data_IF_368608808620
#
_entry.id   IF_368608808620
#
_cell.length_a   1.000
_cell.length_b   1.000
_cell.length_c   1.000
_cell.angle_alpha   90.00
_cell.angle_beta   90.00
_cell.angle_gamma   90.00
#
_symmetry.space_group_name_H-M   'P 1'
#
loop_
_entity.id
_entity.type
_entity.pdbx_description
1 polymer ?
#
# COMPACT_ATOMS: atom_id res chain seq x y z
N UNK A 1 16.53 6.41 -8.85
CA UNK A 1 16.94 6.54 -7.21
C UNK A 1 15.01 5.89 -6.76
N UNK A 2 15.34 5.20 -6.20
CA UNK A 2 13.64 4.70 -5.55
C UNK A 2 13.31 4.98 -4.01
N UNK A 3 12.82 6.06 -3.95
CA UNK A 3 12.45 7.03 -2.22
C UNK A 3 10.96 5.68 -1.92
N UNK A 4 10.75 5.42 -0.50
CA UNK A 4 9.95 4.57 0.41
C UNK A 4 10.11 5.07 1.45
N UNK A 5 8.73 5.67 2.42
CA UNK A 5 8.56 6.18 3.53
C UNK A 5 7.60 4.96 4.47
N UNK A 6 7.56 4.83 5.39
CA UNK A 6 6.86 4.05 5.88
C UNK A 6 6.10 4.55 7.18
N UNK A 7 4.70 5.42 6.39
CA UNK A 7 4.06 6.37 7.21
C UNK A 7 3.77 5.96 8.47
N UNK A 8 2.46 4.75 7.96
CA UNK A 8 2.22 4.01 9.75
C UNK A 8 2.75 2.84 9.72
N UNK A 9 2.93 2.65 10.36
CA UNK A 9 3.99 0.80 10.55
C UNK A 9 4.12 0.47 12.59
N UNK A 10 4.06 -0.54 12.08
CA UNK A 10 3.85 -1.19 13.66
C UNK A 10 4.80 -2.30 13.29
N UNK A 11 6.10 -2.55 13.31
CA UNK A 11 7.02 -3.72 12.67
C UNK A 11 8.23 -3.74 13.83
N UNK A 12 8.87 -4.61 14.18
CA UNK A 12 10.32 -5.03 15.02
C UNK A 12 11.38 -3.61 14.69
N UNK A 13 11.67 -3.59 13.30
CA UNK A 13 12.61 -2.39 12.43
C UNK A 13 11.97 -1.45 12.29
N UNK A 14 11.02 -0.97 12.42
CA UNK A 14 10.16 0.40 12.38
C UNK A 14 8.96 0.38 12.87
N UNK A 15 8.82 2.18 13.73
CA UNK A 15 7.20 2.33 14.69
C UNK A 15 7.38 3.65 14.16
N UNK A 16 5.98 3.38 13.95
CA UNK A 16 5.51 5.11 13.94
C UNK A 16 5.23 5.71 15.60
N UNK A 17 5.61 6.98 15.74
CA UNK A 17 5.63 7.55 16.46
C UNK A 17 5.16 8.77 16.67
N UNK A 18 3.95 8.78 17.96
CA UNK A 18 2.73 9.78 18.05
C UNK A 18 3.41 11.23 17.74
N UNK A 19 3.22 12.22 17.08
CA UNK A 19 3.51 13.58 16.85
C UNK A 19 2.96 14.43 18.15
N UNK A 20 2.14 14.02 18.46
CA UNK A 20 1.10 15.57 18.68
C UNK A 20 0.22 14.73 20.07
N UNK A 21 -0.45 15.29 20.64
CA UNK A 21 -0.72 15.45 21.72
C UNK A 21 -0.87 14.96 22.98
N UNK A 22 -1.64 14.17 24.24
CA UNK A 22 -1.39 13.44 24.69
C UNK A 22 -0.28 12.06 25.27
N UNK A 23 -0.89 11.33 23.78
CA UNK A 23 0.36 10.81 23.52
C UNK A 23 0.76 10.35 23.00
N UNK A 24 1.88 11.51 23.32
CA UNK A 24 3.47 11.77 21.83
C UNK A 24 4.49 11.42 22.67
N UNK A 25 5.14 10.44 21.51
CA UNK A 25 6.39 9.82 21.70
C UNK A 25 6.04 8.39 21.82
N UNK A 26 4.87 8.40 22.53
CA UNK A 26 3.90 6.68 21.81
C UNK A 26 4.90 6.30 20.76
N UNK A 27 5.26 4.67 20.98
CA UNK A 27 4.89 4.15 19.23
C UNK A 27 3.33 3.59 19.25
N UNK A 28 3.32 3.03 17.56
CA UNK A 28 2.17 2.52 17.35
C UNK A 28 1.92 1.28 17.98
N UNK A 29 2.68 0.46 18.34
CA UNK A 29 2.67 -0.77 18.78
C UNK A 29 2.43 -0.81 20.29
N UNK A 30 2.63 0.20 20.91
CA UNK A 30 1.99 0.64 22.30
C UNK A 30 0.85 1.08 22.71
N UNK A 31 0.41 1.75 21.64
CA UNK A 31 -0.98 1.97 21.29
C UNK A 31 -1.80 0.81 20.65
N UNK A 32 -1.85 0.13 20.26
CA UNK A 32 -2.30 -1.14 19.56
C UNK A 32 -2.23 -1.91 20.88
N UNK A 33 -1.03 -2.33 22.22
CA UNK A 33 -1.52 -3.08 23.12
C UNK A 33 -1.64 -2.88 24.20
N UNK A 34 -2.15 -1.33 24.14
CA UNK A 34 -2.75 -1.35 25.57
C UNK A 34 -3.58 0.16 25.74
N UNK A 35 -3.79 0.54 24.48
CA UNK A 35 -4.87 2.13 24.53
C UNK A 35 -5.61 1.42 22.99
N UNK A 36 -5.64 0.22 22.86
CA UNK A 36 -6.37 -0.85 21.65
C UNK A 36 -7.88 0.16 21.25
N UNK A 37 -8.90 -0.42 22.60
CA UNK A 37 -10.31 0.07 22.19
C UNK A 37 -10.42 1.93 22.32
N UNK A 38 -9.51 2.43 23.17
CA UNK A 38 -9.82 3.71 22.74
C UNK A 38 -9.15 4.27 21.57
N UNK A 39 -8.33 3.90 20.58
CA UNK A 39 -7.50 4.18 19.47
C UNK A 39 -7.94 4.00 18.33
N UNK A 40 -8.41 2.20 18.43
CA UNK A 40 -9.17 1.71 16.86
C UNK A 40 -10.29 1.43 17.50
N UNK A 41 -10.60 0.92 18.37
CA UNK A 41 -12.36 0.52 18.68
C UNK A 41 -12.77 -0.99 18.33
N UNK A 42 -13.36 -1.91 17.66
CA UNK A 42 -13.63 -3.03 17.81
C UNK A 42 -13.05 -3.41 16.28
N UNK A 43 -11.90 -3.63 16.69
CA UNK A 43 -10.79 -3.98 15.55
C UNK A 43 -10.25 -5.92 15.74
N UNK A 44 -10.56 -6.36 15.07
CA UNK A 44 -10.07 -8.27 15.14
C UNK A 44 -8.72 -8.40 15.90
N UNK A 45 -8.53 -9.13 16.67
CA UNK A 45 -7.15 -9.25 17.17
C UNK A 45 -6.04 -9.95 16.92
N UNK A 46 -4.91 -9.31 16.81
CA UNK A 46 -3.71 -9.06 16.39
C UNK A 46 -2.42 -8.86 17.21
N UNK A 47 -1.32 -9.47 17.24
CA UNK A 47 -0.01 -9.51 17.23
C UNK A 47 0.42 -7.93 17.36
N UNK A 48 0.17 -7.30 16.29
CA UNK A 48 0.55 -5.65 16.10
C UNK A 48 -0.35 -5.38 14.67
N UNK A 49 -0.45 -3.73 14.93
CA UNK A 49 -1.42 -3.20 14.00
C UNK A 49 -1.26 -4.04 12.41
N UNK A 50 -2.57 -3.85 11.92
CA UNK A 50 -2.59 -5.18 10.92
C UNK A 50 -2.42 -4.48 9.35
N UNK A 51 -1.92 -3.17 9.57
CA UNK A 51 -1.32 -2.50 8.06
C UNK A 51 -0.08 -1.84 8.29
N UNK A 52 0.18 -1.56 6.59
CA UNK A 52 1.38 -1.01 6.60
C UNK A 52 1.07 0.23 5.84
N UNK A 53 1.21 1.24 5.65
CA UNK A 53 0.99 2.27 4.85
C UNK A 53 2.33 3.12 4.55
N UNK A 54 2.29 2.99 2.93
CA UNK A 54 3.91 3.85 2.49
C UNK A 54 3.53 5.00 1.46
N UNK A 55 4.21 5.81 1.62
CA UNK A 55 4.68 6.40 0.40
C UNK A 55 5.75 5.78 -0.53
N UNK A 56 5.85 5.64 -1.84
CA UNK A 56 6.72 5.01 -2.69
C UNK A 56 6.82 6.37 -3.73
N UNK A 57 8.17 6.73 -4.08
CA UNK A 57 8.24 7.30 -4.99
C UNK A 57 9.31 6.51 -5.93
N UNK A 58 8.83 6.42 -7.13
CA UNK A 58 9.84 5.62 -7.95
C UNK A 58 10.41 6.41 -9.21
N UNK A 59 11.44 6.88 -8.94
CA UNK A 59 12.18 7.38 -10.36
C UNK A 59 12.65 6.26 -11.27
N UNK A 60 12.66 4.97 -11.17
CA UNK A 60 13.12 3.39 -11.62
C UNK A 60 11.88 3.09 -11.60
N UNK A 61 12.15 1.95 -12.08
CA UNK A 61 10.98 0.58 -12.41
C UNK A 61 11.51 -0.38 -10.96
N UNK A 62 10.99 -0.71 -10.53
CA UNK A 62 10.87 -1.52 -9.22
C UNK A 62 10.84 -2.78 -9.87
N UNK A 63 11.77 -3.88 -9.11
CA UNK A 63 11.86 -4.98 -9.46
C UNK A 63 10.52 -6.15 -9.93
N UNK A 64 10.46 -6.59 -10.58
CA UNK A 64 9.18 -7.86 -10.81
C UNK A 64 9.19 -8.65 -9.60
N UNK A 65 8.35 -8.82 -9.05
CA UNK A 65 8.19 -9.12 -7.68
C UNK A 65 6.72 -10.42 -7.26
N UNK A 66 6.51 -10.78 -6.75
CA UNK A 66 5.37 -11.44 -6.13
C UNK A 66 5.34 -11.38 -4.09
N UNK A 67 4.40 -11.40 -3.79
CA UNK A 67 3.58 -11.60 -2.33
C UNK A 67 3.11 -12.82 -2.09
N UNK A 68 3.71 -13.59 -1.25
CA UNK A 68 3.10 -14.82 -0.77
C UNK A 68 1.27 -14.80 -0.17
N UNK A 69 0.85 -15.76 -0.68
CA UNK A 69 -0.56 -16.11 -0.16
C UNK A 69 -0.91 -16.45 1.06
N UNK A 70 -2.06 -15.82 2.21
CA UNK A 70 -1.70 -16.31 2.83
C UNK A 70 -1.65 -18.18 3.38
N UNK A 71 -2.28 -19.11 1.95
CA UNK A 71 -2.00 -20.19 2.50
C UNK A 71 -0.41 -20.69 2.07
N UNK A 72 0.32 -20.13 1.49
CA UNK A 72 1.53 -20.81 1.66
C UNK A 72 2.81 -19.61 2.29
N UNK A 73 2.58 -18.88 2.63
CA UNK A 73 3.30 -17.53 3.33
C UNK A 73 3.85 -18.15 4.24
N UNK A 74 3.37 -18.84 5.32
CA UNK A 74 3.97 -19.55 6.68
C UNK A 74 4.87 -20.81 5.98
N UNK A 75 4.88 -21.51 5.41
CA UNK A 75 5.44 -22.37 4.71
C UNK A 75 6.89 -21.74 4.05
N UNK A 76 6.61 -20.80 3.36
CA UNK A 76 7.95 -20.03 2.86
C UNK A 76 8.39 -19.04 3.77
N UNK A 77 8.32 -19.02 5.02
CA UNK A 77 8.94 -18.37 6.20
C UNK A 77 8.48 -16.75 5.88
N UNK A 78 7.41 -16.49 5.44
CA UNK A 78 6.94 -15.05 5.17
C UNK A 78 5.68 -14.52 5.84
N UNK A 79 5.23 -13.83 5.36
CA UNK A 79 3.92 -13.11 5.74
C UNK A 79 2.95 -12.98 4.41
N UNK A 80 1.73 -12.89 4.54
CA UNK A 80 1.19 -12.48 3.06
C UNK A 80 0.62 -11.21 3.30
N UNK A 81 0.49 -11.01 1.88
CA UNK A 81 1.23 -9.27 1.84
C UNK A 81 -0.21 -8.82 0.41
N UNK A 82 -1.01 -8.44 0.41
CA UNK A 82 -2.17 -8.29 -0.28
C UNK A 82 -2.52 -6.75 -0.04
N UNK A 83 -1.99 -5.94 -1.24
CA UNK A 83 -2.11 -4.31 -1.58
C UNK A 83 -2.89 -3.84 -2.28
N UNK A 84 -2.69 -2.10 -1.92
CA UNK A 84 -4.21 -1.49 -2.50
C UNK A 84 -3.15 -0.58 -2.97
N UNK A 85 -2.62 0.07 -4.48
CA UNK A 85 -1.98 1.32 -4.58
C UNK A 85 -3.11 2.59 -5.29
N UNK A 86 -2.59 3.57 -4.95
CA UNK A 86 -3.29 4.83 -5.22
C UNK A 86 -2.28 5.75 -5.82
N UNK A 87 -2.45 6.32 -7.06
CA UNK A 87 -0.98 6.48 -7.75
C UNK A 87 -1.69 8.30 -7.58
N UNK A 88 -1.19 8.92 -6.46
CA UNK A 88 -0.85 10.07 -6.11
C UNK A 88 -0.24 11.04 -7.08
N UNK A 89 0.73 10.74 -8.16
CA UNK A 89 1.27 11.19 -8.97
C UNK A 89 2.29 10.01 -9.82
N UNK A 90 1.70 10.75 -11.08
CA UNK A 90 2.39 10.07 -12.21
C UNK A 90 2.57 11.08 -13.66
N UNK A 91 4.13 10.86 -14.05
CA UNK A 91 4.47 11.76 -15.31
C UNK A 91 3.50 11.17 -17.07
N UNK A 92 3.45 12.02 -17.79
CA UNK A 92 3.45 11.06 -18.69
C UNK A 92 4.02 10.38 -19.54
N UNK A 93 3.32 9.30 -19.56
CA UNK A 93 3.59 7.87 -20.13
C UNK A 93 4.26 6.83 -18.78
N UNK A 94 3.69 6.98 -17.21
CA UNK A 94 4.38 6.44 -16.31
C UNK A 94 3.45 5.43 -16.40
N UNK A 95 3.41 3.77 -16.34
CA UNK A 95 2.78 2.71 -16.09
C UNK A 95 3.22 1.99 -14.78
N UNK A 96 2.38 0.97 -14.26
CA UNK A 96 2.17 0.19 -13.65
C UNK A 96 2.16 -1.44 -14.20
N UNK A 97 3.12 -2.48 -13.50
CA UNK A 97 3.53 -3.92 -14.21
C UNK A 97 3.12 -4.90 -13.28
N UNK A 98 1.23 -5.55 -13.82
CA UNK A 98 0.31 -6.20 -13.01
C UNK A 98 -0.10 -7.62 -13.73
N UNK A 99 -0.11 -8.70 -12.93
CA UNK A 99 -0.52 -10.00 -14.26
C UNK A 99 0.09 -9.95 -14.58
N UNK A 100 0.02 -11.37 -15.33
CA UNK A 100 0.45 -11.77 -16.65
C UNK A 100 -0.21 -11.28 -17.95
N UNK A 101 0.40 -10.47 -19.39
CA UNK A 101 -0.33 -10.22 -20.61
C UNK A 101 -1.12 -11.28 -21.11
N UNK A 102 -0.61 -12.70 -20.76
CA UNK A 102 -1.36 -13.65 -21.12
C UNK A 102 -1.40 -14.94 -20.75
N UNK A 103 -2.09 -15.95 -20.47
CA UNK A 103 -1.70 -17.02 -19.90
C UNK A 103 -0.41 -18.11 -20.58
N UNK A 104 0.31 -18.16 -19.11
CA UNK A 104 1.37 -18.48 -19.23
C UNK A 104 1.48 -20.19 -18.41
N UNK A 105 2.32 -21.26 -18.63
CA UNK A 105 2.79 -22.51 -17.89
C UNK A 105 3.61 -21.85 -16.57
N UNK A 106 3.41 -22.71 -15.56
CA UNK A 106 4.70 -22.10 -14.86
C UNK A 106 6.18 -22.62 -15.32
N UNK A 107 6.23 -23.72 -16.28
CA UNK A 107 7.32 -24.05 -16.90
C UNK A 107 7.88 -22.76 -17.97
N UNK A 108 6.86 -22.85 -18.70
CA UNK A 108 7.06 -21.49 -19.46
C UNK A 108 7.27 -19.97 -18.77
N UNK A 109 6.79 -19.71 -17.54
CA UNK A 109 7.13 -18.91 -16.68
C UNK A 109 9.11 -19.27 -16.68
N UNK A 110 9.49 -20.44 -15.74
CA UNK A 110 10.15 -20.70 -15.36
C UNK A 110 11.28 -20.50 -16.66
N UNK A 111 10.73 -20.99 -17.71
CA UNK A 111 11.87 -20.49 -18.88
C UNK A 111 12.66 -19.54 -19.05
N UNK A 112 11.25 -18.44 -19.21
CA UNK A 112 11.26 -16.88 -19.29
C UNK A 112 12.56 -16.77 -18.43
N UNK A 113 12.54 -16.81 -17.50
CA UNK A 113 12.84 -16.34 -15.85
C UNK A 113 14.55 -16.77 -16.79
N UNK A 114 14.74 -17.98 -16.81
CA UNK A 114 16.40 -18.09 -16.88
C UNK A 114 16.81 -17.63 -18.57
N UNK A 115 16.26 -17.41 -19.35
CA UNK A 115 16.17 -16.69 -21.05
C UNK A 115 16.53 -15.10 -20.43
N UNK A 116 15.98 -14.81 -19.24
CA UNK A 116 15.99 -13.23 -18.66
C UNK A 116 14.91 -12.58 -19.82
N UNK A 117 13.99 -13.32 -20.15
CA UNK A 117 12.91 -12.41 -20.77
C UNK A 117 11.39 -12.77 -20.13
N UNK A 118 11.25 -12.50 -19.11
CA UNK A 118 10.10 -12.88 -18.01
C UNK A 118 9.49 -11.36 -18.06
N UNK A 119 10.38 -10.17 -18.16
CA UNK A 119 9.46 -8.86 -18.44
C UNK A 119 8.15 -9.04 -19.39
N UNK A 120 8.90 -9.62 -20.44
CA UNK A 120 7.72 -9.63 -21.89
C UNK A 120 6.60 -10.09 -21.35
N UNK A 121 6.28 -11.23 -20.13
CA UNK A 121 4.81 -11.82 -19.78
C UNK A 121 4.08 -11.37 -18.69
N UNK A 122 4.81 -9.73 -18.35
CA UNK A 122 3.46 -8.98 -17.61
C UNK A 122 2.77 -8.07 -18.32
N UNK A 123 1.65 -7.65 -17.73
CA UNK A 123 1.01 -7.06 -18.22
C UNK A 123 1.10 -5.43 -17.85
N UNK A 124 1.33 -4.66 -18.86
CA UNK A 124 1.37 -3.23 -18.60
C UNK A 124 0.27 -2.47 -18.53
N UNK A 125 -0.18 -1.72 -17.98
CA UNK A 125 -0.93 -0.71 -17.37
C UNK A 125 -0.58 0.56 -17.92
N UNK A 126 -1.17 1.21 -18.49
CA UNK A 126 -0.97 3.01 -18.56
C UNK A 126 -1.71 3.28 -17.59
N UNK A 127 -1.05 4.55 -16.58
CA UNK A 127 -1.99 4.98 -15.53
C UNK A 127 -1.27 6.60 -15.98
N UNK A 128 -2.42 7.27 -15.48
CA UNK A 128 -2.32 8.84 -14.64
C UNK A 128 -2.82 9.22 -12.77
N UNK A 129 -2.31 10.05 -12.60
CA UNK A 129 -2.74 10.80 -11.18
C UNK A 129 -4.27 10.62 -11.09
N UNK A 130 -4.45 9.74 -9.73
CA UNK A 130 -5.66 9.42 -9.57
C UNK A 130 -6.21 7.78 -9.90
N UNK A 131 -5.58 7.33 -10.61
CA UNK A 131 -5.98 5.69 -10.59
C UNK A 131 -5.54 5.02 -9.39
N UNK A 132 -5.86 3.92 -9.26
CA UNK A 132 -5.89 2.53 -8.56
C UNK A 132 -6.09 1.67 -8.74
N UNK A 133 -5.23 0.58 -8.20
CA UNK A 133 -5.44 -0.96 -8.67
C UNK A 133 -5.35 -1.90 -7.52
N UNK A 134 -6.12 -2.40 -7.20
CA UNK A 134 -6.13 -3.67 -5.88
C UNK A 134 -5.13 -4.98 -6.40
N UNK A 135 -3.98 -5.52 -5.74
CA UNK A 135 -3.32 -6.22 -5.90
C UNK A 135 -2.94 -7.71 -5.00
N UNK A 136 -4.25 -8.61 -5.26
CA UNK A 136 -4.02 -9.56 -4.31
C UNK A 136 -2.96 -9.93 -4.60
N UNK A 137 -2.57 -11.01 -2.94
CA UNK A 137 -1.36 -11.69 -3.05
C UNK A 137 -1.28 -12.87 -3.69
N UNK A 138 -0.15 -13.13 -4.34
CA UNK A 138 -0.13 -14.32 -5.79
C UNK A 138 0.09 -13.21 -6.74
N UNK A 139 -0.46 -11.90 -6.80
CA UNK A 139 -0.51 -11.13 -8.01
C UNK A 139 1.11 -10.85 -8.42
N UNK A 140 1.80 -11.45 -9.84
CA UNK A 140 2.99 -10.70 -10.14
C UNK A 140 2.86 -9.53 -10.77
N UNK A 141 3.99 -8.62 -9.99
CA UNK A 141 3.51 -6.74 -10.21
C UNK A 141 5.15 -6.46 -10.18
N UNK A 142 4.81 -5.12 -10.35
CA UNK A 142 6.37 -3.97 -10.62
C UNK A 142 5.60 -2.07 -10.41
N UNK A 143 6.36 -1.40 -9.98
CA UNK A 143 5.99 -0.25 -10.10
C UNK A 143 6.88 0.21 -10.84
N UNK A 144 6.09 1.01 -12.01
CA UNK A 144 7.17 1.60 -13.26
C UNK A 144 7.67 2.92 -12.68
N UNK A 145 8.74 4.00 -13.66
CA UNK A 145 9.18 4.74 -13.16
C UNK A 145 8.18 5.71 -13.54
N UNK A 146 8.92 6.91 -12.72
CA UNK A 146 7.49 7.82 -12.70
C UNK A 146 6.42 8.41 -12.14
N UNK A 147 6.38 7.29 -11.02
CA UNK A 147 4.70 7.07 -10.19
C UNK A 147 5.31 7.74 -8.86
N UNK A 148 3.83 8.34 -8.32
CA UNK A 148 4.19 8.35 -6.73
C UNK A 148 3.11 7.63 -5.97
N UNK A 149 3.18 6.50 -5.62
CA UNK A 149 1.76 5.83 -5.04
C UNK A 149 1.91 6.12 -3.86
N UNK A 150 0.54 6.04 -3.32
CA UNK A 150 0.08 5.51 -1.59
C UNK A 150 0.09 3.99 -1.59
N UNK A 151 0.83 3.39 -0.72
CA UNK A 151 0.72 2.00 -0.58
C UNK A 151 -0.23 1.52 0.94
N UNK A 152 -1.59 0.87 0.95
CA UNK A 152 -1.82 0.32 1.47
C UNK A 152 -2.40 -1.07 1.58
N UNK A 153 -1.29 -1.85 2.96
CA UNK A 153 -1.15 -3.23 2.51
C UNK A 153 -1.43 -3.85 3.73
N UNK A 154 -1.41 -5.01 4.33
CA UNK A 154 -1.33 -5.82 5.18
C UNK A 154 0.33 -5.79 6.05
N UNK A 155 0.42 -5.72 7.15
CA UNK A 155 1.72 -5.74 7.95
C UNK A 155 2.86 -6.65 7.71
N UNK A 156 3.46 -6.39 6.05
CA UNK A 156 4.21 -7.55 5.74
C UNK A 156 5.21 -6.99 4.83
N UNK A 157 6.47 -7.19 5.07
CA UNK A 157 7.67 -6.51 4.34
C UNK A 157 8.06 -7.68 3.88
N UNK A 158 7.61 -9.32 3.68
CA UNK A 158 7.62 -10.24 2.88
C UNK A 158 7.77 -10.02 1.13
N UNK A 159 8.72 -10.15 0.16
CA UNK A 159 8.82 -9.58 -1.39
C UNK A 159 9.49 -11.23 -2.06
N UNK A 160 9.07 -11.60 -2.91
CA UNK A 160 9.72 -12.73 -3.56
C UNK A 160 10.29 -12.09 -4.75
N UNK A 161 10.95 -11.40 -5.12
CA UNK A 161 11.96 -10.84 -6.18
C UNK A 161 12.50 -12.23 -7.03
N UNK A 162 12.07 -11.24 -8.49
CA UNK A 162 11.69 -12.56 -9.97
C UNK A 162 12.75 -12.00 -10.60
N UNK A 163 12.70 -11.02 -11.13
CA UNK A 163 13.51 -9.99 -11.69
C UNK A 163 13.52 -8.57 -11.86
N UNK A 164 15.20 -8.24 -11.39
CA UNK A 164 15.49 -6.88 -10.84
C UNK A 164 15.87 -5.95 -11.95
N UNK A 165 15.82 -6.11 -13.71
CA UNK A 165 16.40 -5.16 -14.43
C UNK A 165 17.89 -5.38 -15.01
N UNK A 166 18.56 -6.25 -14.43
CA UNK A 166 19.94 -6.63 -14.55
C UNK A 166 20.60 -5.16 -13.29
N UNK A 167 19.76 -4.86 -12.31
CA UNK A 167 20.71 -4.23 -11.47
C UNK A 167 22.17 -4.65 -10.67
N UNK A 168 22.67 -3.71 -10.64
CA UNK A 168 23.74 -3.94 -9.37
C UNK A 168 23.59 -2.82 -8.24
N UNK A 169 23.62 -3.19 -7.10
CA UNK A 169 23.57 -2.34 -5.68
C UNK A 169 24.61 -1.83 -6.00
N UNK A 170 24.90 -0.15 -5.91
CA UNK A 170 25.75 0.89 -6.17
C UNK A 170 26.98 0.53 -4.68
N UNK A 171 26.15 0.15 -3.52
CA UNK A 171 26.93 0.05 -2.05
C UNK A 171 27.43 -1.46 -2.11
N UNK A 172 27.07 -2.25 -2.68
CA UNK A 172 27.85 -3.54 -2.83
C UNK A 172 28.17 -4.16 -4.12
N UNK A 173 28.19 -3.39 -5.01
CA UNK A 173 28.68 -3.87 -6.16
C UNK A 173 27.83 -5.26 -6.85
N UNK A 174 26.92 -5.55 -5.95
CA UNK A 174 26.05 -7.02 -6.37
C UNK A 174 24.94 -7.03 -6.65
N UNK A 175 24.39 -7.76 -7.83
CA UNK A 175 22.96 -7.58 -7.93
C UNK A 175 22.20 -8.04 -6.49
N UNK A 176 20.80 -7.56 -6.14
CA UNK A 176 19.94 -8.03 -5.51
C UNK A 176 19.46 -9.39 -5.50
N UNK A 177 19.17 -9.65 -4.50
CA UNK A 177 19.19 -11.39 -4.29
C UNK A 177 17.52 -11.41 -5.27
N UNK A 178 17.54 -12.81 -6.01
CA UNK A 178 16.30 -13.02 -6.71
C UNK A 178 15.67 -14.24 -5.58
N UNK A 179 14.29 -14.37 -5.95
CA UNK A 179 13.60 -15.31 -5.07
C UNK A 179 12.62 -16.42 -5.85
N UNK A 180 13.23 -16.80 -6.94
CA UNK A 180 12.33 -17.56 -7.86
C UNK A 180 11.69 -18.35 -7.52
N UNK A 181 11.92 -19.23 -6.72
CA UNK A 181 11.92 -20.74 -6.00
C UNK A 181 10.42 -20.54 -5.13
N UNK A 182 10.44 -19.61 -4.82
CA UNK A 182 9.31 -19.19 -3.35
C UNK A 182 8.04 -18.25 -4.60
N UNK A 183 9.13 -17.33 -5.74
CA UNK A 183 7.77 -16.83 -6.42
C UNK A 183 6.78 -17.49 -6.99
N UNK A 184 7.75 -18.69 -7.52
CA UNK A 184 6.95 -19.60 -8.71
C UNK A 184 5.56 -20.43 -7.63
N UNK A 185 6.19 -20.73 -6.01
CA UNK A 185 4.97 -21.10 -5.30
C UNK A 185 3.66 -20.43 -4.58
N UNK A 186 4.41 -18.77 -5.18
CA UNK A 186 3.18 -17.71 -5.38
C UNK A 186 2.48 -17.59 -6.29
N UNK A 187 2.93 -17.29 -7.18
CA UNK A 187 2.37 -16.35 -8.43
C UNK A 187 1.19 -17.03 -8.65
N UNK A 188 -0.05 -16.13 -9.00
CA UNK A 188 -1.09 -16.79 -9.63
C UNK A 188 -1.11 -16.94 -11.34
N UNK A 189 -0.70 -18.05 -12.20
CA UNK A 189 -0.70 -17.96 -13.11
C UNK A 189 -1.92 -18.08 -14.26
N UNK A 190 -3.53 -17.84 -13.12
CA UNK A 190 -4.11 -17.47 -13.72
C UNK A 190 -5.13 -15.92 -13.86
N UNK A 191 -3.71 -15.03 -13.66
CA UNK A 191 -4.13 -13.60 -13.03
C UNK A 191 -3.52 -12.87 -14.51
N UNK A 192 -4.89 -12.84 -15.67
CA UNK A 192 -4.30 -12.46 -16.46
C UNK A 192 -4.97 -11.00 -16.82
N UNK A 193 -4.30 -10.32 -17.65
CA UNK A 193 -4.16 -8.41 -17.71
C UNK A 193 -5.28 -7.81 -16.71
N UNK A 194 -5.45 -7.74 -15.72
CA UNK A 194 -5.87 -7.20 -14.31
C UNK A 194 -6.28 -5.38 -14.89
N UNK A 195 -7.12 -5.30 -14.30
CA UNK A 195 -7.41 -3.73 -14.86
C UNK A 195 -7.35 -2.92 -13.60
N UNK A 196 -7.35 -1.68 -13.32
CA UNK A 196 -7.28 -0.60 -12.90
C UNK A 196 -8.43 -0.97 -11.58
N UNK A 197 -8.63 -0.36 -10.57
CA UNK A 197 -10.18 -0.07 -9.87
C UNK A 197 -10.88 0.86 -10.69
N UNK A 198 -11.89 -0.24 -10.89
CA UNK A 198 -13.28 0.61 -11.39
C UNK A 198 -13.84 1.15 -9.93
N UNK A 199 -13.97 2.26 -9.65
CA UNK A 199 -13.94 3.68 -8.67
C UNK A 199 -15.86 3.61 -8.49
N UNK A 200 -16.62 3.32 -7.37
CA UNK A 200 -17.70 3.22 -7.77
C UNK A 200 -17.98 4.68 -6.41
N UNK A 201 -18.38 5.62 -7.41
CA UNK A 201 -18.15 7.06 -6.25
C UNK A 201 -16.76 7.08 -5.46
N UNK A 202 -17.21 7.57 -3.98
CA UNK A 202 -16.19 7.44 -3.51
C UNK A 202 -15.31 6.15 -3.10
N UNK A 203 -15.70 4.86 -3.23
CA UNK A 203 -15.07 4.05 -2.66
C UNK A 203 -14.02 3.06 -3.74
N UNK A 204 -12.86 3.15 -3.46
CA UNK A 204 -11.88 2.83 -4.68
C UNK A 204 -11.87 1.32 -4.21
N UNK A 205 -11.92 0.46 -3.22
CA UNK A 205 -11.99 -0.60 -2.62
C UNK A 205 -12.33 -1.09 -1.25
N UNK A 206 -13.14 -2.32 -1.12
CA UNK A 206 -13.72 -2.69 -0.41
C UNK A 206 -13.26 -4.21 0.11
N UNK A 207 -12.52 -4.27 0.86
CA UNK A 207 -11.99 -5.71 0.67
C UNK A 207 -11.71 -6.37 2.20
N UNK A 208 -11.65 -7.14 2.66
CA UNK A 208 -11.75 -8.10 4.23
C UNK A 208 -11.04 -7.13 5.16
N UNK A 209 -9.72 -6.63 4.11
CA UNK A 209 -8.41 -6.44 5.46
C UNK A 209 -8.21 -5.01 5.75
N UNK A 210 -8.99 -4.12 4.70
CA UNK A 210 -9.36 -2.98 4.53
C UNK A 210 -10.10 -2.64 3.37
N UNK A 211 -10.80 -0.91 3.88
CA UNK A 211 -11.61 -0.37 3.00
C UNK A 211 -11.07 1.19 2.56
N UNK A 212 -10.54 1.44 1.21
CA UNK A 212 -10.12 2.89 1.38
C UNK A 212 -10.86 3.41 -0.03
N UNK A 213 -11.29 4.76 0.44
CA UNK A 213 -12.37 5.70 0.20
C UNK A 213 -11.65 7.04 -0.38
N UNK A 214 -11.44 7.27 -1.74
CA UNK A 214 -11.29 9.08 -1.93
C UNK A 214 -12.67 9.97 -1.58
N UNK A 215 -11.98 10.93 -0.86
CA UNK A 215 -12.48 12.27 -0.70
C UNK A 215 -12.28 13.36 -1.23
N UNK A 216 -13.29 14.03 -1.76
CA UNK A 216 -13.47 15.36 -1.92
C UNK A 216 -14.01 16.02 -1.40
N UNK A 217 -13.03 16.96 -0.45
CA UNK A 217 -14.13 18.04 0.49
C UNK A 217 -14.02 19.60 -0.09
N UNK A 218 -15.50 19.76 -0.11
CA UNK A 218 -15.90 20.99 -0.37
C UNK A 218 -16.55 21.91 0.39
N UNK A 219 -16.90 21.09 1.82
CA UNK A 219 -17.01 21.81 3.33
C UNK A 219 -16.70 20.63 4.45
N UNK A 220 -16.66 21.17 5.42
CA UNK A 220 -16.25 19.84 6.68
C UNK A 220 -17.27 19.14 6.57
N UNK A 221 -16.91 17.88 7.10
CA UNK A 221 -17.97 16.46 7.10
C UNK A 221 -16.89 15.38 8.37
N UNK A 222 -17.70 14.63 8.59
CA UNK A 222 -17.58 13.47 9.66
C UNK A 222 -16.76 12.65 9.13
N UNK A 223 -15.49 12.50 9.37
CA UNK A 223 -14.53 11.94 8.62
C UNK A 223 -14.59 10.13 9.27
N UNK A 224 -15.51 9.96 10.53
CA UNK A 224 -15.63 8.51 11.10
C UNK A 224 -16.51 8.64 11.92
N UNK A 225 -17.18 7.61 11.93
CA UNK A 225 -18.22 7.17 13.19
C UNK A 225 -18.08 6.72 14.43
N UNK A 226 -18.28 7.47 15.49
CA UNK A 226 -17.79 6.66 16.63
C UNK A 226 -17.48 5.66 17.31
N UNK A 227 -16.45 5.18 17.85
CA UNK A 227 -15.74 4.45 17.84
C UNK A 227 -15.13 3.50 16.99
N UNK A 228 -15.22 4.34 15.92
CA UNK A 228 -14.23 3.55 14.88
C UNK A 228 -13.12 4.32 14.82
N UNK A 229 -12.00 4.01 14.22
CA UNK A 229 -10.45 4.29 13.76
C UNK A 229 -10.63 4.72 11.91
N UNK A 230 -9.84 5.97 11.36
CA UNK A 230 -9.31 5.94 10.37
C UNK A 230 -7.47 6.24 10.02
N UNK A 231 -7.09 6.13 9.16
CA UNK A 231 -5.91 6.39 8.24
C UNK A 231 -6.58 7.65 7.52
N UNK A 232 -5.72 9.04 7.65
CA UNK A 232 -6.29 9.92 6.82
C UNK A 232 -5.20 9.78 5.67
N UNK A 233 -4.90 10.15 4.59
CA UNK A 233 -3.75 10.63 3.50
C UNK A 233 -4.37 12.37 3.18
N UNK A 234 -3.87 13.25 3.38
CA UNK A 234 -3.91 14.75 2.92
C UNK A 234 -3.85 14.22 1.11
N UNK A 235 -4.17 14.39 -0.20
CA UNK A 235 -3.84 14.01 -1.07
C UNK A 235 -3.45 15.97 -2.32
N UNK A 236 -4.49 16.26 -1.64
CA UNK A 236 -4.65 17.81 -1.95
C UNK A 236 -5.33 18.76 -1.37
N UNK A 237 -4.84 20.15 -1.38
CA UNK A 237 -5.18 21.32 -0.98
C UNK A 237 -4.50 21.44 0.92
N UNK A 238 -4.89 20.43 1.31
CA UNK A 238 -4.61 20.55 2.69
C UNK A 238 -6.04 20.10 3.36
N UNK A 239 -5.82 20.10 4.72
CA UNK A 239 -7.06 19.56 5.97
C UNK A 239 -6.76 19.68 6.98
N UNK A 240 -7.78 19.98 7.76
CA UNK A 240 -7.71 20.46 9.46
C UNK A 240 -8.15 19.36 9.98
N UNK A 241 -8.24 18.81 11.23
CA UNK A 241 -8.57 17.65 12.18
C UNK A 241 -8.64 18.28 13.84
N UNK A 242 -9.28 19.21 14.54
CA UNK A 242 -9.07 19.58 15.62
C UNK A 242 -8.24 20.76 15.62
N UNK A 243 -7.19 20.29 16.14
CA UNK A 243 -5.68 21.32 15.74
C UNK A 243 -4.71 20.90 14.87
N UNK A 244 -5.15 20.11 14.34
CA UNK A 244 -3.82 19.77 13.41
C UNK A 244 -4.49 19.65 12.11
N UNK A 245 -3.20 20.36 11.56
CA UNK A 245 -3.33 20.79 9.88
C UNK A 245 -2.47 19.31 9.46
N UNK A 246 -2.89 18.97 8.05
CA UNK A 246 -1.86 18.03 7.18
C UNK A 246 -1.79 18.74 5.69
N UNK A 247 -0.77 18.82 5.02
CA UNK A 247 -0.06 19.17 3.58
C UNK A 247 -0.78 18.06 2.76
N UNK A 248 -0.61 17.98 1.55
CA UNK A 248 -0.08 17.29 0.65
C UNK A 248 0.85 15.55 0.83
N UNK A 249 0.53 14.80 1.35
CA UNK A 249 1.62 13.66 1.51
C UNK A 249 1.53 13.45 3.12
N UNK A 250 0.79 13.93 3.63
CA UNK A 250 1.03 13.82 5.50
C UNK A 250 0.20 12.96 5.48
N UNK A 251 0.11 12.23 6.77
CA UNK A 251 -0.84 11.37 7.49
C UNK A 251 -1.00 11.41 8.67
N UNK A 252 -2.68 11.06 8.98
CA UNK A 252 -2.95 11.35 10.74
C UNK A 252 -3.94 9.72 10.30
N UNK A 253 -3.30 9.54 11.75
CA UNK A 253 -4.50 8.27 12.43
C UNK A 253 -5.41 9.30 13.37
N UNK A 254 -6.70 9.23 13.47
CA UNK A 254 -7.91 9.46 14.10
C UNK A 254 -8.49 7.89 15.20
N UNK A 255 -8.36 8.69 16.17
CA UNK A 255 -8.87 7.46 16.94
C UNK A 255 -10.25 7.44 17.43
N UNK A 256 -10.50 6.24 17.76
CA UNK A 256 -11.88 5.95 18.02
C UNK A 256 -12.91 7.04 18.85
N UNK A 257 -11.87 7.14 20.13
CA UNK A 257 -12.23 7.89 20.71
C UNK A 257 -12.60 9.39 20.60
N UNK A 258 -12.06 10.06 19.89
CA UNK A 258 -12.42 11.44 19.05
C UNK A 258 -13.76 11.83 19.08
N UNK A 259 -13.76 12.90 19.67
CA UNK A 259 -15.16 13.00 19.99
C UNK A 259 -15.30 14.27 18.74
N UNK A 260 -14.39 15.23 18.23
CA UNK A 260 -14.65 16.21 17.19
C UNK A 260 -14.13 15.71 16.40
N UNK A 261 -14.80 15.03 15.40
CA UNK A 261 -14.47 13.87 13.80
C UNK A 261 -14.66 15.07 12.44
N UNK A 262 -14.61 16.48 12.56
CA UNK A 262 -15.13 17.21 11.84
C UNK A 262 -14.01 17.54 10.77
N UNK A 263 -13.78 16.59 9.96
CA UNK A 263 -12.28 17.24 9.14
C UNK A 263 -12.82 18.61 8.28
N UNK A 264 -12.13 19.23 7.70
CA UNK A 264 -11.97 20.74 7.19
C UNK A 264 -11.08 20.67 6.06
N UNK A 265 -12.10 21.20 4.74
CA UNK A 265 -10.37 21.31 3.84
C UNK A 265 -10.18 22.68 3.99
N UNK A 266 -8.47 22.89 3.73
CA UNK A 266 -8.44 23.90 4.16
C UNK A 266 -7.77 25.26 2.53
N UNK A 267 -8.75 24.72 1.67
CA UNK A 267 -8.44 24.98 0.46
C UNK A 267 -9.46 24.47 -1.04
N UNK A 268 -9.42 25.03 -1.78
CA UNK A 268 -10.23 24.94 -2.71
C UNK A 268 -9.66 23.16 -3.12
N UNK A 269 -10.50 22.22 -4.20
CA UNK A 269 -10.20 21.03 -4.56
C UNK A 269 -9.13 20.24 -3.22
N UNK A 270 -9.57 20.51 -1.80
CA UNK A 270 -8.94 19.38 -1.63
C UNK A 270 -9.80 17.97 -1.56
N UNK A 271 -8.53 17.44 -1.39
CA UNK A 271 -8.85 15.37 -1.24
C UNK A 271 -7.98 14.90 -0.19
N UNK A 272 -8.49 13.80 -0.06
CA UNK A 272 -7.70 12.76 0.92
C UNK A 272 -8.26 11.26 0.42
N UNK A 273 -7.32 10.32 1.00
CA UNK A 273 -7.91 9.14 1.37
C UNK A 273 -8.19 8.51 2.68
N UNK A 274 -9.36 7.98 2.81
CA UNK A 274 -9.53 7.37 3.73
C UNK A 274 -9.74 6.34 3.94
N UNK A 275 -8.89 5.17 4.96
CA UNK A 275 -8.98 3.82 4.94
C UNK A 275 -8.96 3.69 6.22
N UNK A 276 -9.53 2.61 6.27
CA UNK A 276 -10.30 1.82 7.76
C UNK A 276 -10.29 0.28 7.25
N UNK A 277 -10.68 -0.37 8.68
CA UNK A 277 -10.75 -1.43 8.74
C UNK A 277 -12.22 -2.11 9.12
N UNK A 278 -12.76 -3.02 7.65
CA UNK A 278 -14.02 -3.54 8.44
C UNK A 278 -14.33 -4.38 9.09
N UNK A 279 -15.24 -4.67 9.98
CA UNK A 279 -15.58 -5.63 10.76
C UNK A 279 -16.21 -6.88 10.32
#
# INVERSE_FOLDING_TARGET
MIGESWEIVDRPEAQSIVRNGPLRGRTLHELWTHDRDAIFGSVADASRFPLLVKLLDAHDTLSLQVHPPEKVAAKLGGEPKTEFWYVAFAIAGAKLLAGLRLAVTRDQFEKAVRDGTVADLVHTIPVQTGDSIFLPAGRFHAVGAGNVLVEIQQNSDTTYRVFDWNRVDQSTGKPRQLHVDQALECIDFTDVAPKLTDSKGETLVKHQLFEVQKWNLDAPSEIIGSGHFAIVCCLTGGIRLVDVDLRPGEFLLVPASLQDRQIQPRADGTSLLRVTIPR
#
